data_IF_440534077666
#
_entry.id   IF_440534077666
#
_cell.length_a   1.000
_cell.length_b   1.000
_cell.length_c   1.000
_cell.angle_alpha   90.00
_cell.angle_beta   90.00
_cell.angle_gamma   90.00
#
_symmetry.space_group_name_H-M   'P 1'
#
loop_
_entity.id
_entity.type
_entity.pdbx_description
1 polymer ?
#
# COMPACT_ATOMS: atom_id res chain seq x y z
N UNK A 1 -14.89 -11.82 -10.65
CA UNK A 1 -13.91 -12.01 -9.61
C UNK A 1 -15.54 -11.49 -8.36
N UNK A 2 -15.18 -12.29 -7.41
CA UNK A 2 -16.34 -12.19 -6.26
C UNK A 2 -15.81 -10.83 -5.58
N UNK A 3 -16.68 -9.90 -5.13
CA UNK A 3 -16.42 -8.59 -4.41
C UNK A 3 -15.47 -8.65 -3.23
N UNK A 4 -15.91 -9.42 -2.25
CA UNK A 4 -15.65 -9.87 -1.24
C UNK A 4 -14.16 -10.44 -1.27
N UNK A 5 -13.33 -10.90 -1.93
CA UNK A 5 -12.83 -11.66 -2.93
C UNK A 5 -11.95 -10.06 -2.95
N UNK A 6 -11.96 -9.76 -3.84
CA UNK A 6 -11.52 -8.39 -4.10
C UNK A 6 -11.06 -7.33 -3.25
N UNK A 7 -12.13 -7.30 -2.98
CA UNK A 7 -11.54 -6.29 -1.40
C UNK A 7 -11.35 -6.75 -0.31
N UNK A 8 -10.63 -8.10 0.07
CA UNK A 8 -9.91 -8.97 0.83
C UNK A 8 -8.55 -8.94 0.18
N UNK A 9 -8.41 -9.28 -0.96
CA UNK A 9 -7.21 -9.45 -1.58
C UNK A 9 -6.18 -7.61 -1.92
N UNK A 10 -7.23 -6.98 -1.79
CA UNK A 10 -7.05 -5.15 -1.84
C UNK A 10 -6.41 -4.72 -0.43
N UNK A 11 -7.12 -5.17 0.39
CA UNK A 11 -7.02 -5.08 1.67
C UNK A 11 -5.50 -5.43 1.98
N UNK A 12 -5.30 -6.95 2.17
CA UNK A 12 -4.21 -8.27 2.36
C UNK A 12 -3.04 -7.26 1.58
N UNK A 13 -3.15 -7.02 0.23
CA UNK A 13 -1.54 -6.21 -0.32
C UNK A 13 -1.51 -4.99 0.37
N UNK A 14 -2.57 -4.03 0.49
CA UNK A 14 -2.28 -2.94 1.73
C UNK A 14 -1.33 -2.65 2.34
N UNK A 15 -1.96 -4.46 3.58
CA UNK A 15 -1.19 -4.08 4.49
C UNK A 15 0.12 -4.85 4.19
N UNK A 16 0.71 -6.06 3.42
CA UNK A 16 1.99 -6.14 3.53
C UNK A 16 2.47 -4.92 2.36
N UNK A 17 1.96 -4.12 1.69
CA UNK A 17 2.83 -2.78 1.61
C UNK A 17 3.24 -1.93 2.33
N UNK A 18 2.61 -1.71 3.74
CA UNK A 18 2.67 -0.79 4.40
C UNK A 18 4.12 -1.90 5.10
N UNK A 19 3.94 -2.75 6.10
CA UNK A 19 5.29 -3.46 6.32
C UNK A 19 6.45 -3.52 5.43
N UNK A 20 5.97 -3.65 4.25
CA UNK A 20 7.37 -3.88 3.49
C UNK A 20 8.03 -2.18 3.84
N UNK A 21 6.97 -1.18 3.11
CA UNK A 21 8.22 0.12 3.66
C UNK A 21 8.45 0.47 4.75
N UNK A 22 8.07 0.02 5.73
CA UNK A 22 8.67 0.03 7.12
C UNK A 22 9.87 -0.75 7.38
N UNK A 23 10.01 -1.59 6.54
CA UNK A 23 11.13 -2.70 7.06
C UNK A 23 12.05 -1.98 5.86
N UNK A 24 11.73 -1.63 4.81
CA UNK A 24 12.57 -0.99 4.15
C UNK A 24 13.62 0.34 4.74
N UNK A 25 12.32 1.17 5.39
CA UNK A 25 13.02 1.98 5.61
C UNK A 25 14.23 1.96 6.77
N UNK A 26 13.34 1.21 7.95
CA UNK A 26 14.61 0.91 8.93
C UNK A 26 15.67 -0.04 8.68
N UNK A 27 15.74 -0.72 7.09
CA UNK A 27 16.85 -0.90 6.90
C UNK A 27 17.85 -0.24 6.09
N UNK A 28 17.25 0.44 5.50
CA UNK A 28 18.42 2.00 4.82
C UNK A 28 18.31 2.87 5.34
N UNK A 29 17.80 3.11 6.57
CA UNK A 29 18.52 4.26 7.19
C UNK A 29 19.17 4.52 7.75
N UNK A 30 19.91 3.75 8.23
CA UNK A 30 21.37 3.56 8.72
C UNK A 30 22.50 3.81 7.94
N UNK A 31 22.70 3.52 6.11
CA UNK A 31 23.02 3.80 5.65
C UNK A 31 23.05 5.15 5.16
N UNK A 32 21.95 5.24 4.58
CA UNK A 32 21.32 6.52 3.38
C UNK A 32 19.88 7.06 3.55
N UNK A 33 19.74 7.95 4.51
CA UNK A 33 18.29 8.56 5.54
C UNK A 33 17.57 9.40 4.43
N UNK A 34 18.17 9.74 3.53
CA UNK A 34 17.56 10.51 1.96
C UNK A 34 16.94 9.20 1.01
N UNK A 35 17.61 8.07 0.78
CA UNK A 35 16.64 6.74 0.30
C UNK A 35 16.03 6.03 1.42
N UNK A 36 16.05 6.13 2.38
CA UNK A 36 15.39 5.14 3.17
C UNK A 36 13.82 6.53 2.93
N UNK A 37 14.04 7.71 3.21
CA UNK A 37 12.83 9.13 2.99
C UNK A 37 11.59 8.61 1.87
N UNK A 38 12.90 8.51 0.48
CA UNK A 38 12.63 8.41 -0.88
C UNK A 38 11.30 7.39 -0.92
N UNK A 39 12.01 6.15 -0.54
CA UNK A 39 11.60 4.68 -0.52
C UNK A 39 9.78 4.43 0.26
N UNK A 40 10.12 5.22 1.74
CA UNK A 40 8.96 5.40 2.33
C UNK A 40 7.85 6.20 1.51
N UNK A 41 8.52 7.56 1.11
CA UNK A 41 7.08 8.00 0.17
C UNK A 41 6.64 7.64 -1.00
N UNK A 42 7.28 6.89 -1.97
CA UNK A 42 6.90 6.10 -2.75
C UNK A 42 6.14 5.00 -2.67
N UNK A 43 6.34 4.19 -1.01
CA UNK A 43 5.22 3.30 -0.52
C UNK A 43 4.30 4.13 -0.15
N UNK A 44 4.44 4.98 0.63
CA UNK A 44 3.20 5.71 1.02
C UNK A 44 2.26 5.88 -0.45
N UNK A 45 2.81 6.58 -1.61
CA UNK A 45 1.99 6.75 -2.68
C UNK A 45 1.06 5.67 -3.26
N UNK A 46 1.62 4.09 -3.36
CA UNK A 46 1.59 2.97 -3.64
C UNK A 46 0.33 2.40 -2.25
N UNK A 47 0.42 2.78 -1.22
CA UNK A 47 -0.68 2.70 -0.17
C UNK A 47 -2.06 3.52 -0.16
N UNK A 48 -1.86 4.67 -1.39
CA UNK A 48 -2.75 5.53 -1.66
C UNK A 48 -3.47 5.36 -2.41
N UNK A 49 -3.00 5.09 -3.43
CA UNK A 49 -3.45 4.68 -4.67
C UNK A 49 -4.48 3.21 -4.75
N UNK A 50 -3.64 2.25 -3.88
CA UNK A 50 -4.61 1.18 -3.18
C UNK A 50 -5.80 1.49 -2.19
N UNK A 51 -6.04 2.56 -1.51
CA UNK A 51 -6.71 2.59 -0.88
C UNK A 51 -8.17 3.37 -1.94
N UNK A 52 -7.54 4.40 -2.77
CA UNK A 52 -8.37 4.98 -3.69
C UNK A 52 -9.34 4.06 -4.73
N UNK A 53 -8.13 2.58 -4.92
CA UNK A 53 -8.92 1.47 -5.92
C UNK A 53 -10.12 0.80 -4.83
N UNK A 54 -9.55 0.44 -3.27
CA UNK A 54 -10.19 -0.40 -2.47
C UNK A 54 -12.27 0.64 -2.29
N UNK A 55 -12.10 2.08 -2.45
CA UNK A 55 -12.79 2.71 -2.01
C UNK A 55 -13.80 2.85 -3.44
N UNK A 56 -13.19 2.80 -4.55
CA UNK A 56 -14.02 2.85 -5.92
C UNK A 56 -14.25 1.47 -6.22
N UNK A 57 -13.46 0.58 -6.38
CA UNK A 57 -14.87 -0.85 -5.74
C UNK A 57 -15.47 -1.05 -5.45
N UNK A 58 -15.86 -0.32 -4.12
CA UNK A 58 -16.81 -0.49 -2.87
C UNK A 58 -17.93 0.46 -3.53
N UNK A 59 -17.90 1.20 -4.01
CA UNK A 59 -18.56 2.55 -4.64
C UNK A 59 -19.07 1.68 -5.74
N UNK A 60 -18.62 1.33 -6.88
CA UNK A 60 -18.80 1.47 -8.01
C UNK A 60 -19.48 -0.45 -8.87
N UNK A 61 -19.16 -0.77 -7.32
CA UNK A 61 -19.92 -2.30 -7.55
C UNK A 61 -20.77 -2.38 -6.59
N UNK A 62 -21.13 -1.64 -6.20
CA UNK A 62 -22.73 -1.40 -5.78
C UNK A 62 -23.68 -0.83 -7.01
N UNK A 63 -23.49 -2.32 -7.41
CA UNK A 63 -24.55 -2.20 -8.43
C UNK A 63 -25.43 -3.47 -8.09
#
# INVERSE_FOLDING_TARGET
MNKKTLTRVLLGLTAITIVASVIAYFVIKPDRPWMAFYVLCCGGVLVFNFLISLFLVNKNLKK
#
